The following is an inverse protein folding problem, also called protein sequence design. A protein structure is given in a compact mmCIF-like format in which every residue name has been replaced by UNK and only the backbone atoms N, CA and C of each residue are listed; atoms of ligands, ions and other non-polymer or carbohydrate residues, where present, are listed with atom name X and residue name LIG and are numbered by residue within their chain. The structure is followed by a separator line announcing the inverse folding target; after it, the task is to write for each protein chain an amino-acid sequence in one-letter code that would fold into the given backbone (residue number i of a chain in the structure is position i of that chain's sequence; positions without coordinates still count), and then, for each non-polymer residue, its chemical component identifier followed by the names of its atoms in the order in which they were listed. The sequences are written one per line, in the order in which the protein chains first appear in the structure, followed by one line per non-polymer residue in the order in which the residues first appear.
data_IF_335577773491
#
_entry.id   IF_335577773491
#
_cell.length_a   1.000
_cell.length_b   1.000
_cell.length_c   1.000
_cell.angle_alpha   90.00
_cell.angle_beta   90.00
_cell.angle_gamma   90.00
#
_symmetry.space_group_name_H-M   'P 1'
#
loop_
_entity.id
_entity.type
_entity.pdbx_description
1 polymer ?
#
# COMPACT_ATOMS: atom_id res chain seq x y z
N UNK A 1 -7.48 -65.62 -23.31
CA UNK A 1 -7.16 -64.74 -22.64
C UNK A 1 -6.83 -63.35 -23.70
N UNK A 2 -7.76 -62.33 -22.44
CA UNK A 2 -7.27 -61.30 -23.14
C UNK A 2 -7.41 -60.32 -22.27
N UNK A 3 -6.45 -59.77 -21.81
CA UNK A 3 -6.65 -58.55 -21.14
C UNK A 3 -4.97 -57.36 -21.31
N UNK A 4 -5.12 -56.30 -21.62
CA UNK A 4 -3.93 -55.14 -21.34
C UNK A 4 -4.27 -54.32 -22.74
N UNK A 5 -5.38 -53.09 -22.80
CA UNK A 5 -5.48 -52.14 -23.60
C UNK A 5 -6.05 -50.97 -22.93
N UNK A 6 -6.11 -50.76 -21.99
CA UNK A 6 -7.33 -50.11 -21.24
C UNK A 6 -7.25 -49.15 -20.10
N UNK A 7 -5.54 -48.22 -19.66
CA UNK A 7 -4.86 -48.06 -18.43
C UNK A 7 -4.20 -46.93 -19.20
N UNK A 8 -3.98 -46.31 -20.42
CA UNK A 8 -3.70 -44.83 -20.63
C UNK A 8 -4.66 -43.92 -20.90
N UNK A 9 -5.69 -44.22 -21.24
CA UNK A 9 -6.50 -43.04 -21.69
C UNK A 9 -7.43 -42.47 -20.55
N UNK A 10 -7.06 -43.09 -19.40
CA UNK A 10 -7.83 -42.88 -17.66
C UNK A 10 -6.97 -41.70 -17.23
N UNK A 11 -5.61 -42.12 -17.38
CA UNK A 11 -4.47 -41.23 -16.72
C UNK A 11 -4.28 -39.68 -17.28
N UNK A 12 -4.31 -39.82 -18.49
CA UNK A 12 -4.22 -38.52 -19.61
C UNK A 12 -5.31 -37.83 -19.09
N UNK A 13 -6.78 -38.23 -19.12
CA UNK A 13 -7.91 -37.28 -18.61
C UNK A 13 -8.14 -36.90 -17.10
N UNK A 14 -7.01 -37.56 -16.32
CA UNK A 14 -6.66 -37.23 -15.10
C UNK A 14 -5.70 -36.01 -14.51
N UNK A 15 -4.71 -36.33 -15.84
CA UNK A 15 -3.77 -35.02 -15.65
C UNK A 15 -4.15 -33.23 -16.38
N UNK A 16 -5.11 -33.47 -17.30
CA UNK A 16 -5.85 -32.69 -18.07
C UNK A 16 -6.79 -31.88 -17.07
N UNK A 17 -7.58 -32.69 -16.72
CA UNK A 17 -8.64 -32.30 -15.10
C UNK A 17 -7.57 -31.51 -14.03
N UNK A 18 -6.49 -32.17 -13.47
CA UNK A 18 -5.23 -31.35 -12.70
C UNK A 18 -5.08 -29.93 -13.41
N UNK A 19 -4.48 -30.08 -14.69
CA UNK A 19 -3.84 -29.04 -14.86
C UNK A 19 -5.18 -27.74 -15.38
N UNK A 20 -6.39 -28.25 -15.43
CA UNK A 20 -7.61 -26.71 -15.72
C UNK A 20 -7.68 -26.70 -14.56
N UNK A 21 -7.63 -26.80 -13.26
CA UNK A 21 -7.78 -26.40 -12.05
C UNK A 21 -6.61 -25.45 -11.38
N UNK A 22 -5.61 -25.18 -12.25
CA UNK A 22 -4.47 -24.36 -11.64
C UNK A 22 -4.04 -23.15 -12.56
N UNK A 23 -4.90 -22.61 -13.51
CA UNK A 23 -4.99 -22.21 -14.13
C UNK A 23 -5.87 -21.12 -14.73
N UNK A 24 -6.80 -21.40 -13.54
CA UNK A 24 -7.68 -19.51 -13.32
C UNK A 24 -6.84 -18.22 -12.79
N UNK A 25 -6.29 -18.21 -14.13
CA UNK A 25 -5.55 -16.65 -13.83
C UNK A 25 -6.01 -15.99 -13.41
N UNK A 26 -5.46 -15.40 -12.51
CA UNK A 26 -5.81 -14.15 -11.51
C UNK A 26 -6.30 -12.61 -12.43
N UNK A 27 -6.11 -12.87 -13.68
CA UNK A 27 -6.67 -12.07 -14.53
C UNK A 27 -7.77 -11.82 -15.27
N UNK A 28 -8.90 -12.96 -14.88
CA UNK A 28 -9.91 -13.05 -15.89
C UNK A 28 -10.95 -12.67 -14.94
N UNK A 29 -10.88 -12.55 -13.31
CA UNK A 29 -11.88 -11.65 -12.69
C UNK A 29 -11.92 -10.33 -11.77
N UNK A 30 -11.00 -9.58 -12.91
CA UNK A 30 -10.82 -8.18 -12.32
C UNK A 30 -12.23 -6.79 -13.03
N UNK A 31 -12.92 -7.31 -13.38
CA UNK A 31 -14.00 -6.57 -14.39
C UNK A 31 -15.05 -6.60 -13.25
N UNK A 32 -15.33 -6.40 -12.00
CA UNK A 32 -17.11 -5.73 -12.63
C UNK A 32 -16.28 -4.57 -11.07
N UNK A 33 -16.37 -3.25 -10.95
CA UNK A 33 -16.34 -2.35 -10.30
C UNK A 33 -17.74 -1.67 -9.77
N UNK A 34 -17.74 -2.19 -8.51
CA UNK A 34 -18.88 -1.17 -7.77
C UNK A 34 -18.39 0.00 -7.58
N UNK A 35 -18.81 0.91 -8.40
CA UNK A 35 -18.58 2.23 -7.83
C UNK A 35 -20.21 2.34 -6.89
N UNK A 36 -20.12 1.71 -5.85
CA UNK A 36 -20.79 2.42 -4.67
C UNK A 36 -20.41 3.92 -4.24
N UNK A 37 -21.39 5.03 -4.88
CA UNK A 37 -21.23 5.91 -4.78
C UNK A 37 -21.66 6.10 -3.29
N UNK A 38 -21.39 5.96 -2.18
CA UNK A 38 -21.18 5.58 -0.66
C UNK A 38 -20.57 6.38 0.30
N UNK A 39 -19.15 7.05 -0.39
CA UNK A 39 -18.76 7.79 0.39
C UNK A 39 -19.01 8.92 0.94
N UNK A 40 -20.08 9.46 0.34
CA UNK A 40 -20.66 10.87 1.14
C UNK A 40 -21.51 10.87 1.89
N UNK A 41 -22.14 9.75 2.42
CA UNK A 41 -23.15 9.61 3.74
C UNK A 41 -22.23 9.61 4.88
N UNK A 42 -20.79 9.49 5.19
CA UNK A 42 -20.34 9.06 6.72
C UNK A 42 -19.18 10.30 6.56
N UNK A 43 -18.95 10.77 6.22
CA UNK A 43 -18.50 12.12 6.44
C UNK A 43 -18.75 13.65 7.42
N UNK A 44 -20.02 13.14 8.06
CA UNK A 44 -20.70 14.37 8.67
C UNK A 44 -20.64 14.04 10.19
N UNK A 45 -19.94 13.59 10.78
CA UNK A 45 -19.75 13.74 12.54
C UNK A 45 -17.96 13.79 12.37
N UNK A 46 -17.44 14.85 12.68
CA UNK A 46 -16.55 15.30 13.11
C UNK A 46 -15.20 16.32 12.33
N UNK A 47 -15.67 16.77 11.52
CA UNK A 47 -14.67 18.09 10.90
C UNK A 47 -15.19 19.08 11.85
N UNK A 48 -14.15 19.26 12.71
CA UNK A 48 -13.39 20.94 12.92
C UNK A 48 -13.51 21.61 11.89
N UNK A 49 -14.04 23.10 11.88
CA UNK A 49 -13.52 23.44 10.54
C UNK A 49 -12.21 24.24 11.41
N UNK A 50 -11.38 23.45 10.34
CA UNK A 50 -10.23 24.23 10.20
C UNK A 50 -10.04 25.36 9.14
N UNK A 51 -10.01 27.06 10.06
CA UNK A 51 -9.68 28.30 9.16
C UNK A 51 -8.45 28.51 8.58
N UNK A 52 -9.14 28.72 7.22
CA UNK A 52 -7.75 28.59 6.56
C UNK A 52 -7.00 30.15 7.17
N UNK A 53 -5.55 30.05 7.00
CA UNK A 53 -4.83 31.22 7.75
C UNK A 53 -4.92 31.87 6.59
N UNK A 54 -4.98 33.27 7.09
CA UNK A 54 -5.15 34.56 6.07
C UNK A 54 -4.12 34.80 5.72
N UNK A 55 -3.45 34.89 4.60
CA UNK A 55 -2.79 35.45 3.99
C UNK A 55 -1.80 36.75 4.29
N UNK A 56 -1.00 36.81 5.61
CA UNK A 56 0.13 37.94 6.04
C UNK A 56 0.69 38.09 5.00
N UNK A 57 1.37 38.91 3.67
CA UNK A 57 2.69 39.36 3.36
C UNK A 57 3.30 39.75 3.51
N UNK A 58 4.91 39.02 3.60
CA UNK A 58 6.65 39.71 3.84
C UNK A 58 7.20 38.99 5.13
N UNK A 59 7.70 38.00 5.55
CA UNK A 59 8.61 38.13 5.73
C UNK A 59 9.02 36.37 5.50
N UNK A 60 10.36 36.08 5.44
CA UNK A 60 10.87 34.68 4.92
C UNK A 60 9.86 33.18 5.44
N UNK A 61 9.15 32.44 4.86
CA UNK A 61 8.54 31.56 5.40
C UNK A 61 9.65 30.47 5.87
N UNK A 62 9.40 30.25 7.32
CA UNK A 62 10.29 29.45 8.00
C UNK A 62 10.12 28.26 7.41
N UNK A 63 10.80 27.15 7.11
CA UNK A 63 11.13 26.07 6.25
C UNK A 63 9.78 25.21 6.94
N UNK A 64 8.95 24.99 6.26
CA UNK A 64 7.41 24.52 6.54
C UNK A 64 7.54 23.18 7.16
N UNK A 65 6.60 22.96 8.28
CA UNK A 65 6.82 22.14 9.38
C UNK A 65 6.00 20.68 8.17
N UNK A 66 6.92 20.15 7.73
CA UNK A 66 6.52 18.22 7.13
C UNK A 66 5.86 17.77 7.83
N UNK A 67 5.61 17.46 9.21
CA UNK A 67 4.99 16.67 10.09
C UNK A 67 3.81 16.13 9.16
N UNK A 68 2.88 17.24 9.07
CA UNK A 68 1.24 16.88 8.40
C UNK A 68 1.38 15.60 7.24
N UNK A 69 2.89 16.13 6.37
CA UNK A 69 3.13 15.00 5.20
C UNK A 69 4.07 13.89 5.10
N UNK A 70 4.51 13.76 6.24
CA UNK A 70 5.45 12.36 6.63
C UNK A 70 4.51 11.31 6.98
N UNK A 71 3.27 11.52 6.98
CA UNK A 71 2.75 10.25 7.35
C UNK A 71 2.66 8.96 5.83
N UNK A 72 3.23 7.97 6.04
CA UNK A 72 3.17 6.82 5.29
C UNK A 72 1.83 6.73 4.71
N UNK A 73 1.43 5.96 3.18
CA UNK A 73 0.66 5.35 2.67
C UNK A 73 0.80 3.86 3.58
N UNK A 74 -1.05 3.43 4.07
CA UNK A 74 -0.84 1.95 4.32
C UNK A 74 -1.60 1.62 3.11
N UNK A 75 -1.57 0.69 1.92
CA UNK A 75 -2.11 0.11 0.88
C UNK A 75 -2.95 -1.21 1.86
N UNK A 76 -4.12 -0.96 1.29
CA UNK A 76 -4.77 -1.91 1.57
C UNK A 76 -4.68 -3.63 0.40
N UNK A 77 -4.04 -4.27 0.93
CA UNK A 77 -4.01 -5.64 0.46
C UNK A 77 -5.31 -6.52 0.85
N UNK A 78 -5.61 -6.04 -0.58
CA UNK A 78 -7.71 -6.97 -0.13
C UNK A 78 -6.86 -8.22 -1.69
N UNK A 79 -7.06 -9.53 -1.31
CA UNK A 79 -7.11 -10.18 -2.57
C UNK A 79 -8.08 -10.40 -3.03
N UNK A 80 -8.09 -10.21 -3.96
CA UNK A 80 -9.16 -10.67 -5.39
C UNK A 80 -9.93 -11.33 -5.26
N UNK A 81 -11.12 -10.99 -4.32
CA UNK A 81 -12.06 -12.41 -3.99
C UNK A 81 -13.13 -11.50 -3.69
N UNK A 82 -14.40 -11.53 -4.95
CA UNK A 82 -15.71 -11.67 -5.37
C UNK A 82 -16.34 -10.87 -4.46
N UNK A 83 -17.32 -9.70 -4.19
CA UNK A 83 -18.68 -9.39 -4.42
C UNK A 83 -19.11 -9.19 -3.28
N UNK A 84 -20.35 -9.14 -3.23
CA UNK A 84 -21.59 -8.87 -1.80
C UNK A 84 -20.86 -10.41 -1.37
N UNK A 85 -20.99 -10.36 0.21
CA UNK A 85 -21.12 -11.88 0.69
C UNK A 85 -22.15 -12.46 0.31
N UNK A 86 -21.91 -14.30 -0.38
CA UNK A 86 -22.57 -14.77 -0.55
C UNK A 86 -23.41 -15.11 0.91
N UNK A 87 -24.99 -14.80 1.16
CA UNK A 87 -25.39 -15.30 2.12
C UNK A 87 -26.54 -16.70 2.08
N UNK A 88 -26.91 -17.09 3.29
CA UNK A 88 -27.38 -18.27 2.90
C UNK A 88 -29.03 -18.27 2.26
N UNK A 89 -29.51 -17.24 2.65
CA UNK A 89 -30.89 -16.92 2.50
C UNK A 89 -31.35 -15.43 2.40
N UNK A 90 -32.66 -14.78 1.82
CA UNK A 90 -32.59 -13.45 1.75
C UNK A 90 -32.69 -12.73 3.09
N UNK A 91 -33.29 -13.79 4.11
CA UNK A 91 -33.37 -13.11 5.05
C UNK A 91 -31.84 -12.24 5.88
N UNK A 92 -30.75 -13.13 5.35
CA UNK A 92 -29.23 -12.90 5.95
C UNK A 92 -29.09 -11.70 5.00
N UNK A 93 -29.54 -11.78 3.67
CA UNK A 93 -29.18 -10.61 2.38
C UNK A 93 -29.51 -9.37 3.42
N UNK A 94 -30.91 -9.48 3.84
CA UNK A 94 -31.81 -7.98 4.36
C UNK A 94 -31.22 -7.45 5.71
N UNK A 95 -31.06 -9.02 6.37
CA UNK A 95 -30.20 -8.52 7.79
C UNK A 95 -29.19 -7.72 7.82
N UNK A 96 -28.18 -8.81 6.82
CA UNK A 96 -27.43 -8.19 6.49
C UNK A 96 -26.86 -6.48 6.11
N UNK A 97 -27.76 -6.19 5.49
CA UNK A 97 -28.10 -4.84 4.33
C UNK A 97 -28.26 -3.90 5.79
N UNK A 98 -29.32 -4.56 6.35
CA UNK A 98 -30.05 -3.30 7.62
C UNK A 98 -28.82 -2.93 8.29
N UNK A 99 -27.83 -4.20 9.01
CA UNK A 99 -26.69 -3.94 9.64
C UNK A 99 -25.51 -3.15 9.42
N UNK A 100 -25.76 -2.79 7.69
CA UNK A 100 -24.48 -1.99 7.05
C UNK A 100 -25.11 -0.94 6.84
N UNK A 101 -26.23 -0.63 6.93
CA UNK A 101 -26.93 1.05 6.63
C UNK A 101 -27.15 1.66 8.08
N UNK A 102 -26.98 0.58 8.87
CA UNK A 102 -26.76 1.22 10.87
C UNK A 102 -25.09 1.49 10.96
N UNK A 103 -24.44 0.94 10.15
CA UNK A 103 -23.25 0.52 10.71
C UNK A 103 -22.60 -0.35 11.54
N UNK A 104 -23.59 -1.16 12.22
CA UNK A 104 -23.24 -2.20 12.69
C UNK A 104 -22.11 -3.29 12.01
N UNK A 105 -20.89 -3.52 12.09
CA UNK A 105 -20.04 -3.85 11.14
C UNK A 105 -19.81 -5.12 12.08
N UNK A 106 -20.06 -5.36 13.12
CA UNK A 106 -19.89 -6.65 14.26
C UNK A 106 -21.66 -7.38 13.82
N UNK A 107 -22.42 -6.66 14.23
CA UNK A 107 -23.78 -7.06 13.65
C UNK A 107 -23.70 -8.20 12.14
N UNK A 108 -23.18 -7.25 10.93
CA UNK A 108 -22.93 -7.62 9.78
C UNK A 108 -21.54 -9.27 9.34
N UNK A 109 -21.44 -9.26 10.65
CA UNK A 109 -20.50 -10.04 10.69
C UNK A 109 -20.94 -11.63 11.22
N UNK A 110 -21.76 -11.09 12.59
CA UNK A 110 -22.51 -12.27 13.23
C UNK A 110 -24.16 -12.66 11.93
N UNK A 111 -24.48 -12.22 11.14
CA UNK A 111 -25.23 -12.75 10.20
C UNK A 111 -24.52 -13.58 9.34
N UNK A 112 -23.15 -13.28 9.00
CA UNK A 112 -22.42 -14.23 8.11
C UNK A 112 -21.66 -14.94 8.63
N UNK A 113 -21.23 -15.25 9.94
CA UNK A 113 -21.81 -16.20 10.56
C UNK A 113 -22.32 -17.23 11.08
N UNK A 114 -24.01 -16.68 10.99
CA UNK A 114 -25.24 -17.17 11.05
C UNK A 114 -25.44 -17.83 9.60
N UNK A 115 -25.03 -17.45 8.76
CA UNK A 115 -25.42 -17.88 6.93
C UNK A 115 -23.92 -18.82 7.33
N UNK A 116 -22.79 -19.16 7.51
CA UNK A 116 -21.93 -19.85 7.58
C UNK A 116 -22.66 -21.13 8.45
N UNK A 117 -22.60 -21.52 9.62
CA UNK A 117 -23.86 -22.19 10.51
C UNK A 117 -24.88 -23.21 9.93
N UNK A 118 -25.37 -22.90 9.18
CA UNK A 118 -26.26 -22.87 8.31
C UNK A 118 -25.58 -24.09 6.71
N UNK A 119 -24.95 -23.74 6.38
CA UNK A 119 -24.33 -24.43 5.36
C UNK A 119 -23.79 -26.11 5.96
N UNK A 120 -23.72 -27.01 5.70
CA UNK A 120 -23.59 -28.22 5.68
C UNK A 120 -21.79 -28.60 5.02
N UNK A 121 -21.03 -28.62 6.07
CA UNK A 121 -19.39 -28.64 5.84
C UNK A 121 -19.11 -29.84 4.77
N UNK A 122 -19.85 -31.09 5.07
CA UNK A 122 -19.63 -32.47 4.45
C UNK A 122 -19.94 -32.60 3.15
N UNK A 123 -21.77 -31.53 2.93
CA UNK A 123 -22.27 -31.73 1.46
C UNK A 123 -22.19 -30.92 1.00
N UNK A 124 -21.07 -29.64 1.24
CA UNK A 124 -20.79 -28.77 0.51
C UNK A 124 -19.34 -27.79 0.88
N UNK A 125 -18.35 -28.74 1.20
CA UNK A 125 -17.75 -28.58 1.62
C UNK A 125 -16.38 -27.02 0.90
N UNK A 126 -16.90 -27.24 -0.47
CA UNK A 126 -16.37 -25.60 -1.24
C UNK A 126 -17.02 -24.58 -1.21
N UNK A 127 -18.02 -24.78 -1.11
CA UNK A 127 -18.78 -23.45 -0.62
C UNK A 127 -18.83 -22.71 0.82
N UNK A 128 -18.78 -23.91 1.75
CA UNK A 128 -18.70 -23.61 2.85
C UNK A 128 -16.92 -23.34 3.37
N UNK A 129 -15.81 -23.29 2.44
CA UNK A 129 -14.38 -22.94 2.73
C UNK A 129 -14.69 -21.38 2.20
N UNK A 130 -15.26 -21.16 0.89
CA UNK A 130 -15.18 -19.82 0.35
C UNK A 130 -15.96 -19.02 1.30
N UNK A 131 -17.31 -19.35 1.54
CA UNK A 131 -17.87 -18.70 2.67
C UNK A 131 -17.08 -18.06 3.65
N UNK A 132 -16.66 -19.20 3.96
CA UNK A 132 -15.31 -18.93 5.58
C UNK A 132 -14.02 -18.02 5.06
N UNK A 133 -13.65 -17.91 3.66
CA UNK A 133 -12.42 -16.93 3.54
C UNK A 133 -13.50 -15.61 3.26
N UNK A 134 -14.68 -15.47 3.09
CA UNK A 134 -15.36 -14.50 2.43
C UNK A 134 -15.06 -13.98 4.08
N UNK A 135 -15.72 -14.49 4.75
CA UNK A 135 -15.86 -13.56 6.44
C UNK A 135 -14.60 -13.34 6.78
N UNK A 136 -13.59 -13.99 6.80
CA UNK A 136 -11.91 -13.49 7.19
C UNK A 136 -12.00 -12.13 6.47
N UNK A 137 -12.03 -11.77 5.44
CA UNK A 137 -11.80 -11.26 4.68
C UNK A 137 -12.97 -9.71 5.23
N UNK A 138 -14.21 -9.81 5.35
CA UNK A 138 -14.68 -8.77 5.75
C UNK A 138 -14.08 -8.61 7.31
N UNK A 139 -14.33 -9.45 7.97
CA UNK A 139 -13.68 -9.06 9.41
C UNK A 139 -11.83 -8.14 8.92
N UNK A 140 -10.63 -8.58 7.70
CA UNK A 140 -10.04 -7.74 7.77
C UNK A 140 -9.96 -6.38 7.44
N UNK A 141 -11.08 -6.07 6.14
CA UNK A 141 -11.45 -4.92 5.70
C UNK A 141 -11.92 -4.31 6.25
N UNK A 142 -12.93 -4.63 7.38
CA UNK A 142 -13.62 -3.47 7.98
C UNK A 142 -13.28 -3.47 8.97
N UNK A 143 -11.85 -4.30 9.93
CA UNK A 143 -11.43 -3.80 10.87
C UNK A 143 -10.08 -2.39 10.29
N UNK A 144 -9.64 -2.77 9.10
CA UNK A 144 -9.01 -1.64 8.61
C UNK A 144 -9.93 -0.21 8.06
N UNK A 145 -11.28 0.02 7.94
CA UNK A 145 -12.34 1.00 8.20
C UNK A 145 -12.60 1.47 9.11
N UNK A 146 -12.27 0.81 10.04
CA UNK A 146 -12.83 0.73 11.85
C UNK A 146 -11.27 1.62 12.53
N UNK A 147 -10.46 1.40 11.79
CA UNK A 147 -9.23 1.93 11.78
C UNK A 147 -8.64 3.22 11.39
N UNK A 148 -9.23 3.28 10.32
CA UNK A 148 -9.17 5.06 10.05
C UNK A 148 -10.11 6.02 10.76
N UNK A 149 -11.40 5.35 10.90
CA UNK A 149 -12.23 5.80 11.97
C UNK A 149 -11.99 6.07 12.85
N UNK A 150 -10.82 5.78 13.62
CA UNK A 150 -10.44 5.25 14.95
C UNK A 150 -10.96 4.70 16.03
N UNK A 151 -12.13 3.78 15.54
CA UNK A 151 -12.71 2.62 16.29
C UNK A 151 -12.24 1.45 16.19
N UNK A 152 -11.41 2.04 17.35
CA UNK A 152 -10.56 0.76 17.75
C UNK A 152 -10.87 -0.28 18.60
N UNK A 153 -11.61 0.00 19.22
CA UNK A 153 -12.55 -1.27 20.18
C UNK A 153 -13.14 -2.56 19.12
N UNK A 154 -14.21 -1.69 18.10
CA UNK A 154 -14.61 -2.73 16.89
C UNK A 154 -13.67 -2.99 16.11
N UNK A 155 -12.86 -2.24 15.80
CA UNK A 155 -11.41 -3.04 15.01
C UNK A 155 -10.63 -4.29 15.67
N UNK A 156 -10.21 -3.69 16.39
CA UNK A 156 -9.69 -5.30 17.47
C UNK A 156 -10.57 -6.63 17.81
N UNK A 157 -12.18 -6.12 17.81
CA UNK A 157 -13.51 -7.47 17.61
C UNK A 157 -13.10 -8.14 16.89
N UNK A 158 -13.18 -7.49 15.30
CA UNK A 158 -12.95 -8.27 14.40
C UNK A 158 -11.88 -8.53 13.78
N UNK A 159 -11.20 -8.18 14.45
CA UNK A 159 -9.49 -9.21 13.98
C UNK A 159 -9.33 -10.38 15.10
N UNK A 160 -9.80 -10.17 16.29
CA UNK A 160 -10.26 -11.29 16.85
C UNK A 160 -10.70 -12.43 16.75
N UNK A 161 -12.09 -12.23 16.17
CA UNK A 161 -12.83 -13.02 14.98
C UNK A 161 -11.80 -13.70 13.77
N UNK A 162 -11.13 -12.95 13.15
CA UNK A 162 -10.37 -13.17 11.47
C UNK A 162 -9.50 -14.35 12.44
N UNK A 163 -8.67 -14.17 13.56
CA UNK A 163 -7.76 -14.99 14.25
C UNK A 163 -8.13 -16.08 15.13
N UNK A 164 -9.81 -16.33 14.99
CA UNK A 164 -10.38 -17.28 15.52
C UNK A 164 -10.41 -18.15 14.23
N UNK A 165 -11.13 -17.91 13.15
CA UNK A 165 -11.78 -18.36 11.69
C UNK A 165 -10.19 -18.79 11.39
N UNK A 166 -9.08 -18.33 11.17
CA UNK A 166 -7.76 -18.51 10.59
C UNK A 166 -6.70 -19.44 11.18
N UNK A 167 -7.68 -19.64 12.69
CA UNK A 167 -6.56 -20.83 13.73
C UNK A 167 -5.77 -21.73 13.27
N UNK A 168 -4.85 -21.98 13.08
CA UNK A 168 -4.46 -23.61 13.16
C UNK A 168 -5.66 -24.64 14.12
N UNK A 169 -6.77 -25.85 13.51
CA UNK A 169 -7.00 -26.05 13.98
C UNK A 169 -8.47 -25.54 14.23
N UNK A 170 -9.04 -24.96 13.61
CA UNK A 170 -10.20 -23.71 13.14
C UNK A 170 -11.35 -25.38 12.66
N UNK A 171 -10.52 -26.44 11.50
CA UNK A 171 -11.19 -27.22 11.02
C UNK A 171 -11.61 -26.79 9.86
N UNK A 172 -11.13 -25.98 8.77
CA UNK A 172 -11.31 -25.65 7.91
C UNK A 172 -10.30 -25.26 7.13
N UNK A 173 -9.92 -25.93 5.75
CA UNK A 173 -8.68 -25.96 5.18
C UNK A 173 -9.28 -25.26 3.96
N UNK A 174 -8.51 -24.29 3.42
CA UNK A 174 -8.80 -23.93 1.89
C UNK A 174 -7.70 -22.88 1.85
N UNK A 175 -7.46 -22.93 0.45
CA UNK A 175 -6.67 -22.19 -0.29
C UNK A 175 -6.18 -20.96 -0.03
N UNK A 176 -4.97 -20.29 0.53
CA UNK A 176 -5.02 -18.77 0.94
C UNK A 176 -5.08 -18.28 1.80
N UNK A 177 -5.60 -19.78 2.88
CA UNK A 177 -6.13 -19.40 4.15
C UNK A 177 -4.77 -18.83 5.10
N UNK A 178 -3.70 -19.59 4.93
CA UNK A 178 -2.36 -18.66 5.71
C UNK A 178 -2.42 -16.96 4.69
N UNK A 179 -2.28 -16.80 3.68
CA UNK A 179 -2.02 -15.46 3.37
C UNK A 179 -3.41 -14.45 4.05
N UNK A 180 -4.48 -14.91 4.45
CA UNK A 180 -5.54 -14.29 4.89
C UNK A 180 -5.38 -14.31 6.49
N UNK A 181 -4.60 -15.20 7.55
CA UNK A 181 -3.89 -14.90 8.66
C UNK A 181 -2.88 -14.51 8.51
N UNK A 182 -2.14 -13.97 7.49
CA UNK A 182 -0.81 -13.64 7.42
C UNK A 182 -1.43 -11.79 6.59
N UNK A 183 -2.72 -11.44 6.15
CA UNK A 183 -3.11 -10.29 6.39
C UNK A 183 -3.62 -9.85 7.41
N UNK A 184 -4.11 -10.86 8.42
CA UNK A 184 -4.65 -10.69 9.51
C UNK A 184 -3.53 -9.83 10.46
N UNK A 185 -2.75 -10.62 10.42
CA UNK A 185 -1.07 -10.15 11.53
C UNK A 185 -0.67 -8.54 11.10
N UNK A 186 -0.90 -8.22 9.84
CA UNK A 186 -0.67 -7.16 8.76
C UNK A 186 -1.79 -6.24 9.57
N UNK A 187 -2.71 -6.23 9.59
CA UNK A 187 -3.95 -5.36 9.91
C UNK A 187 -3.67 -5.30 11.57
N UNK A 188 -3.35 -6.00 12.18
CA UNK A 188 -3.10 -6.17 13.76
C UNK A 188 -1.83 -5.32 13.92
N UNK A 189 -0.99 -5.56 13.09
CA UNK A 189 0.46 -4.60 12.92
C UNK A 189 0.15 -3.10 13.39
N UNK A 190 -0.68 -2.83 12.08
CA UNK A 190 -1.48 -1.52 11.96
C UNK A 190 -2.07 -0.80 13.22
N UNK A 191 -3.35 -1.65 13.70
CA UNK A 191 -3.78 -1.76 14.91
C UNK A 191 -3.04 -1.27 16.25
N UNK A 192 -1.94 -1.74 16.55
CA UNK A 192 -1.13 -1.65 17.57
C UNK A 192 0.09 -0.36 17.04
N UNK A 193 0.53 -0.13 15.47
CA UNK A 193 1.38 0.67 15.48
C UNK A 193 0.17 2.41 16.03
N UNK A 194 -0.81 2.39 15.15
CA UNK A 194 -2.05 3.28 15.31
C UNK A 194 -2.09 3.85 16.70
N UNK A 195 -2.06 2.86 17.68
CA UNK A 195 -2.07 2.84 19.26
C UNK A 195 -0.68 3.41 19.70
N UNK A 196 0.55 3.91 18.60
CA UNK A 196 1.79 4.11 19.80
C UNK A 196 2.70 2.88 20.21
N UNK A 197 1.79 1.54 19.91
CA UNK A 197 2.38 0.57 20.43
C UNK A 197 3.97 -0.06 19.81
N UNK A 198 4.61 0.62 18.94
CA UNK A 198 5.87 -0.40 17.97
C UNK A 198 6.00 -1.56 17.98
N UNK A 199 6.26 -2.11 19.50
CA UNK A 199 7.07 -2.91 19.74
C UNK A 199 6.31 -4.13 19.56
N UNK A 200 5.21 -4.46 19.46
CA UNK A 200 4.01 -5.27 19.44
C UNK A 200 3.90 -4.84 18.01
N UNK A 201 3.60 -3.64 17.47
CA UNK A 201 3.22 -3.90 15.69
C UNK A 201 4.50 -4.43 15.29
N UNK A 202 6.24 -4.35 15.21
CA UNK A 202 6.41 -5.07 14.90
C UNK A 202 6.95 -6.74 14.89
N UNK A 203 6.46 -7.19 16.15
CA UNK A 203 5.98 -8.45 16.71
C UNK A 203 4.99 -9.17 15.83
N UNK A 204 3.67 -8.75 15.45
CA UNK A 204 2.86 -9.00 14.28
C UNK A 204 3.24 -8.85 12.81
N UNK A 205 4.34 -7.85 12.55
CA UNK A 205 4.68 -7.63 11.42
C UNK A 205 5.42 -9.22 10.85
N UNK A 206 6.48 -9.33 11.88
CA UNK A 206 7.23 -10.82 12.17
C UNK A 206 6.42 -11.72 11.69
N UNK A 207 5.07 -12.10 12.34
CA UNK A 207 3.87 -13.36 12.04
C UNK A 207 3.65 -13.23 10.57
N UNK A 208 3.31 -11.76 10.24
CA UNK A 208 2.84 -11.60 8.98
C UNK A 208 4.25 -12.12 7.95
N UNK A 209 5.00 -11.84 8.12
CA UNK A 209 6.10 -12.09 6.90
C UNK A 209 5.99 -13.61 7.12
N UNK A 210 6.21 -14.43 7.63
CA UNK A 210 6.49 -16.02 7.56
C UNK A 210 5.47 -16.61 6.89
N UNK A 211 4.17 -15.71 6.85
CA UNK A 211 2.64 -16.67 6.24
C UNK A 211 2.90 -15.99 4.69
N UNK A 212 2.96 -14.73 4.52
CA UNK A 212 2.85 -13.74 3.33
C UNK A 212 4.28 -13.88 2.29
N UNK A 213 5.08 -14.18 2.96
CA UNK A 213 6.47 -14.51 1.77
C UNK A 213 6.48 -15.37 0.84
N UNK A 214 5.67 -16.45 1.24
CA UNK A 214 5.57 -17.63 0.40
C UNK A 214 4.42 -17.87 -0.29
N UNK A 215 3.41 -16.88 -0.78
CA UNK A 215 2.65 -16.82 -1.35
C UNK A 215 2.38 -15.56 -2.20
N UNK A 216 2.80 -14.39 -2.34
CA UNK A 216 2.90 -13.69 -3.38
C UNK A 216 3.66 -12.71 -3.54
N UNK A 217 3.77 -11.49 -4.69
CA UNK A 217 4.73 -11.41 -4.90
C UNK A 217 4.27 -9.55 -4.33
N UNK A 218 3.17 -9.71 -4.61
CA UNK A 218 2.10 -8.73 -3.79
C UNK A 218 2.16 -8.44 -2.71
N UNK A 219 1.52 -9.37 -1.88
CA UNK A 219 1.79 -9.91 -0.50
C UNK A 219 3.16 -8.80 -0.19
N UNK A 220 4.14 -9.80 -0.08
CA UNK A 220 5.34 -9.34 -0.03
C UNK A 220 5.78 -8.12 -0.37
N UNK A 221 5.46 -7.40 -1.03
CA UNK A 221 5.78 -5.81 -1.37
C UNK A 221 4.87 -5.02 -0.37
N UNK A 222 3.38 -5.49 -0.24
CA UNK A 222 2.70 -4.55 0.88
C UNK A 222 3.41 -5.30 2.16
N UNK A 223 3.80 -5.87 2.23
CA UNK A 223 4.19 -6.10 3.75
C UNK A 223 5.55 -5.15 3.74
N UNK A 224 6.46 -5.36 3.41
CA UNK A 224 7.72 -4.78 3.32
C UNK A 224 7.31 -3.05 2.91
N UNK A 225 6.50 -2.55 2.55
CA UNK A 225 6.20 -1.52 2.58
C UNK A 225 5.31 -1.21 3.99
N UNK A 226 4.62 -1.53 4.36
CA UNK A 226 4.17 -1.71 5.58
C UNK A 226 5.07 -1.88 6.52
N UNK A 227 6.01 -2.55 7.09
CA UNK A 227 6.80 -2.79 7.53
C UNK A 227 7.77 -1.55 7.74
N UNK A 228 8.54 -1.04 6.48
CA UNK A 228 9.04 0.03 6.24
C UNK A 228 8.82 1.27 7.04
N UNK A 229 7.43 1.24 6.94
CA UNK A 229 6.46 2.42 7.77
C UNK A 229 6.61 2.33 9.22
N UNK A 230 6.61 1.28 9.82
CA UNK A 230 6.63 1.36 11.34
C UNK A 230 8.01 1.22 11.87
N UNK A 231 8.78 1.11 10.64
CA UNK A 231 10.66 1.17 11.27
C UNK A 231 10.90 2.65 11.20
N UNK A 232 10.66 3.02 10.14
CA UNK A 232 10.28 4.48 9.84
C UNK A 232 10.04 5.55 10.84
N UNK A 233 8.90 5.12 11.61
CA UNK A 233 8.52 5.62 12.39
C UNK A 233 9.33 5.80 14.04
N UNK A 234 9.92 4.54 13.84
CA UNK A 234 10.38 4.02 15.30
C UNK A 234 12.14 4.83 15.26
N UNK A 235 12.02 5.05 13.87
CA UNK A 235 13.67 5.94 13.97
C UNK A 235 14.83 5.37 13.07
N UNK A 236 14.21 3.79 12.71
CA UNK A 236 15.00 3.23 12.53
C UNK A 236 15.17 3.81 10.59
N UNK A 237 15.57 4.69 10.01
CA UNK A 237 15.23 5.03 9.08
C UNK A 237 15.86 4.21 7.60
N UNK A 238 17.24 4.08 7.65
CA UNK A 238 18.28 3.03 6.77
C UNK A 238 17.01 1.60 7.06
N UNK A 239 16.91 1.22 7.56
CA UNK A 239 16.49 -0.07 7.88
C UNK A 239 14.95 -0.02 6.69
N UNK A 240 14.47 1.13 6.99
CA UNK A 240 13.18 1.28 6.54
C UNK A 240 13.42 1.89 4.92
N UNK A 241 14.18 2.81 4.49
CA UNK A 241 14.87 2.32 3.14
C UNK A 241 14.80 1.53 2.32
N UNK A 242 15.73 0.30 2.83
CA UNK A 242 16.23 -0.95 2.44
C UNK A 242 14.47 -1.73 1.92
N UNK A 243 13.85 -2.19 3.02
CA UNK A 243 12.41 -2.95 2.58
C UNK A 243 11.54 -1.49 1.94
N UNK A 244 11.02 -0.35 2.01
CA UNK A 244 11.01 0.62 1.00
C UNK A 244 11.31 0.09 -0.29
N UNK A 245 12.37 0.01 -0.83
CA UNK A 245 13.32 -0.28 -1.53
C UNK A 245 12.53 -2.11 -2.71
N UNK A 246 12.90 -2.73 -1.74
CA UNK A 246 12.64 -4.41 -1.38
C UNK A 246 11.05 -4.16 -1.99
N UNK A 247 10.13 -3.50 -1.31
CA UNK A 247 8.82 -3.63 -1.57
C UNK A 247 8.22 -2.90 -2.98
N UNK A 248 9.42 -2.47 -3.60
CA UNK A 248 9.26 -1.50 -4.74
C UNK A 248 9.72 -2.51 -5.62
N UNK A 249 10.50 -3.61 -5.82
CA UNK A 249 10.91 -4.55 -6.38
C UNK A 249 10.22 -5.60 -6.57
N UNK A 250 9.64 -5.93 -5.19
CA UNK A 250 8.69 -7.02 -5.37
C UNK A 250 7.40 -6.74 -5.55
N UNK A 251 7.01 -5.31 -6.00
CA UNK A 251 5.55 -4.68 -6.61
C UNK A 251 5.80 -4.94 -8.34
N UNK A 252 7.02 -4.46 -8.73
CA UNK A 252 7.05 -4.27 -10.46
C UNK A 252 8.03 -5.87 -10.99
N UNK A 253 8.35 -6.60 -10.10
CA UNK A 253 9.16 -7.87 -10.67
C UNK A 253 10.38 -7.60 -11.10
N UNK A 254 11.29 -8.44 -12.19
CA UNK A 254 12.70 -8.15 -12.91
C UNK A 254 12.37 -6.99 -13.74
N UNK A 255 11.39 -6.23 -14.15
CA UNK A 255 11.65 -4.77 -14.46
C UNK A 255 12.08 -3.87 -14.10
N UNK A 256 12.60 -4.70 -12.60
CA UNK A 256 13.26 -3.25 -11.79
C UNK A 256 14.36 -3.77 -11.26
N UNK A 257 15.96 -4.20 -11.93
CA UNK A 257 16.76 -4.65 -11.53
C UNK A 257 17.64 -4.36 -10.20
N UNK A 258 17.57 -3.07 -9.52
CA UNK A 258 18.20 -2.68 -8.61
C UNK A 258 17.32 -2.21 -7.17
N UNK A 259 16.10 -2.12 -7.52
CA UNK A 259 14.66 -1.06 -6.81
C UNK A 259 14.86 -0.03 -7.18
N UNK A 260 15.52 0.70 -8.21
CA UNK A 260 15.88 1.86 -8.88
C UNK A 260 14.56 2.29 -9.77
N UNK A 261 13.61 2.79 -9.14
CA UNK A 261 13.10 3.01 -10.70
C UNK A 261 13.09 4.60 -11.09
N UNK A 262 13.26 4.93 -12.77
CA UNK A 262 13.28 6.22 -12.91
C UNK A 262 12.18 7.06 -13.30
N UNK A 263 12.24 7.77 -13.03
CA UNK A 263 10.67 8.93 -13.47
C UNK A 263 10.60 8.62 -15.38
N UNK A 264 11.43 8.24 -15.76
CA UNK A 264 11.21 8.10 -17.47
C UNK A 264 10.45 6.61 -17.49
N UNK A 265 11.00 5.80 -16.95
CA UNK A 265 10.18 4.31 -16.69
C UNK A 265 8.44 4.47 -16.07
N UNK A 266 8.41 4.96 -14.89
CA UNK A 266 6.98 5.64 -14.93
C UNK A 266 6.27 7.01 -16.16
N UNK A 267 6.73 7.68 -16.77
CA UNK A 267 6.19 8.66 -17.84
C UNK A 267 5.96 7.56 -19.00
N UNK A 268 6.96 6.35 -19.16
CA UNK A 268 6.80 5.91 -20.65
C UNK A 268 5.82 4.65 -20.40
N UNK A 269 4.84 4.68 -18.82
CA UNK A 269 3.67 3.76 -18.69
C UNK A 269 4.68 2.28 -18.71
N UNK A 270 5.70 1.93 -19.07
CA UNK A 270 6.16 0.61 -17.96
C UNK A 270 5.38 -0.54 -17.34
N UNK A 271 5.25 0.43 -15.79
CA UNK A 271 4.13 -0.25 -15.20
C UNK A 271 3.08 -0.45 -15.52
N UNK A 272 3.17 -1.88 -15.48
CA UNK A 272 1.30 -2.49 -16.10
C UNK A 272 0.14 -1.99 -15.17
N UNK A 273 -0.82 -1.65 -15.41
CA UNK A 273 -1.48 -0.65 -15.09
C UNK A 273 -2.20 -1.33 -13.36
N UNK A 274 -2.41 -2.41 -13.01
CA UNK A 274 -2.78 -3.65 -12.04
C UNK A 274 -1.66 -3.03 -10.73
N UNK A 275 -0.61 -2.90 -10.94
CA UNK A 275 0.68 -2.52 -10.14
C UNK A 275 0.56 -1.35 -9.59
N UNK A 276 0.29 0.02 -10.97
CA UNK A 276 -0.07 1.49 -10.25
C UNK A 276 -0.11 1.76 -9.01
N UNK A 277 -1.45 1.21 -8.51
CA UNK A 277 -1.20 1.26 -6.98
C UNK A 277 -0.68 1.07 -6.02
N UNK A 278 0.23 -0.19 -6.20
CA UNK A 278 0.93 -0.63 -5.31
C UNK A 278 2.30 0.15 -5.08
N UNK A 279 2.46 0.25 -6.61
CA UNK A 279 4.05 1.01 -6.53
C UNK A 279 4.33 2.28 -6.40
N UNK A 280 2.78 3.13 -6.80
CA UNK A 280 2.99 4.96 -6.55
C UNK A 280 3.02 4.38 -4.76
N UNK A 281 2.20 3.99 -3.96
CA UNK A 281 2.30 3.71 -2.61
C UNK A 281 3.91 3.49 -2.08
N UNK A 282 4.34 2.17 -2.29
CA UNK A 282 5.72 2.39 -2.21
C UNK A 282 6.56 3.32 -2.24
N UNK A 283 6.36 3.65 -3.54
CA UNK A 283 7.34 5.39 -3.90
C UNK A 283 7.57 6.15 -2.84
N UNK A 284 6.07 6.11 -2.58
CA UNK A 284 5.90 7.52 -1.61
C UNK A 284 6.33 7.31 -0.38
N UNK A 285 6.42 6.08 0.20
CA UNK A 285 6.31 5.45 1.31
C UNK A 285 8.37 5.77 0.94
N UNK A 286 8.72 5.20 0.74
CA UNK A 286 10.37 5.54 0.02
C UNK A 286 10.64 7.35 0.25
N UNK A 287 9.98 7.83 -0.42
CA UNK A 287 10.19 9.34 -0.58
C UNK A 287 10.04 9.88 1.01
N UNK A 288 8.93 9.48 1.66
CA UNK A 288 8.91 9.95 3.06
C UNK A 288 10.38 9.39 3.57
N UNK A 289 10.66 8.18 3.90
CA UNK A 289 11.94 7.40 4.18
C UNK A 289 13.45 8.69 4.05
N UNK A 290 13.30 8.86 2.55
CA UNK A 290 14.21 9.53 2.07
C UNK A 290 14.01 11.12 3.18
N UNK A 291 13.18 11.86 3.15
CA UNK A 291 12.80 12.88 4.06
C UNK A 291 13.45 13.01 5.24
N UNK A 292 13.09 11.72 5.68
CA UNK A 292 14.30 11.06 7.43
C UNK A 292 15.32 11.47 7.26
N UNK A 293 15.88 10.69 6.54
CA UNK A 293 17.45 10.85 5.98
C UNK A 293 17.72 12.36 5.64
N UNK A 294 17.24 13.01 5.31
CA UNK A 294 17.73 14.22 4.78
C UNK A 294 18.14 14.98 3.21
N UNK A 295 17.53 13.18 2.29
CA UNK A 295 17.93 13.38 1.03
C UNK A 295 16.81 13.43 0.82
N UNK A 296 16.51 15.19 0.62
CA UNK A 296 15.55 16.23 0.12
C UNK A 296 14.89 15.70 -1.24
N UNK A 297 16.37 15.51 -2.13
CA UNK A 297 16.14 15.34 -3.78
C UNK A 297 15.80 14.27 -4.18
N UNK A 298 16.52 13.30 -3.54
CA UNK A 298 15.97 11.80 -4.14
C UNK A 298 13.66 11.95 -3.11
N UNK A 299 13.62 12.22 -2.44
CA UNK A 299 12.55 12.46 -2.03
C UNK A 299 11.18 12.98 -2.66
N UNK A 300 11.86 14.30 -3.20
CA UNK A 300 11.27 15.33 -4.60
C UNK A 300 11.07 13.98 -5.70
N UNK A 301 11.98 13.52 -6.28
CA UNK A 301 12.04 12.82 -7.59
C UNK A 301 10.74 11.43 -6.70
N UNK A 302 10.84 10.52 -5.62
CA UNK A 302 9.83 9.86 -5.71
C UNK A 302 8.32 10.54 -5.04
N UNK A 303 8.07 11.47 -5.04
CA UNK A 303 6.79 12.25 -4.35
C UNK A 303 6.25 12.55 -5.92
N UNK A 304 7.32 12.99 -7.02
CA UNK A 304 6.70 12.96 -8.02
C UNK A 304 6.15 11.53 -8.81
N UNK A 305 7.06 10.66 -8.85
CA UNK A 305 6.48 9.06 -9.02
C UNK A 305 5.42 9.04 -8.94
N UNK A 306 5.24 9.05 -7.77
CA UNK A 306 4.17 8.11 -6.75
C UNK A 306 2.69 8.99 -7.20
N UNK A 307 2.74 10.32 -7.12
CA UNK A 307 1.72 11.37 -8.49
C UNK A 307 1.33 10.58 -9.49
N UNK A 308 2.40 10.55 -10.65
CA UNK A 308 2.17 10.01 -12.00
C UNK A 308 1.68 8.72 -11.99
N UNK A 309 2.42 7.75 -11.02
CA UNK A 309 1.30 6.08 -10.45
C UNK A 309 0.01 6.29 -10.05
N UNK A 310 0.01 7.05 -9.08
CA UNK A 310 -1.25 7.52 -8.61
C UNK A 310 -2.71 8.10 -8.84
N UNK A 311 -2.14 8.60 -10.23
CA UNK A 311 -3.35 10.18 -11.01
C UNK A 311 -4.37 9.11 -11.23
N UNK A 312 -4.25 7.92 -11.55
CA UNK A 312 -5.62 7.07 -12.25
C UNK A 312 -6.25 6.19 -11.38
N UNK A 313 -5.22 5.87 -10.18
CA UNK A 313 -5.61 5.05 -9.02
C UNK A 313 -6.11 5.09 -7.97
N UNK A 314 -5.82 6.52 -7.43
CA UNK A 314 -6.19 7.30 -6.00
C UNK A 314 -7.74 7.98 -6.69
N UNK A 315 -9.18 8.04 -5.70
CA UNK A 315 -9.52 9.35 -6.17
C UNK A 315 -8.72 10.54 -5.84
N UNK A 316 -8.99 11.45 -6.68
CA UNK A 316 -7.90 12.65 -6.71
C UNK A 316 -8.44 13.60 -5.12
N UNK A 317 -9.40 13.22 -4.14
CA UNK A 317 -9.95 13.46 -3.61
C UNK A 317 -10.05 12.23 -2.30
N UNK A 318 -9.17 11.33 -2.36
CA UNK A 318 -8.57 10.25 -1.72
C UNK A 318 -6.89 11.47 -0.60
N UNK A 319 -6.98 10.97 0.56
CA UNK A 319 -6.58 11.44 1.35
C UNK A 319 -5.15 10.56 1.55
N UNK A 320 -5.12 9.50 0.94
CA UNK A 320 -3.68 9.03 0.10
C UNK A 320 -3.14 10.21 -0.94
N UNK A 321 -3.41 10.66 -2.07
CA UNK A 321 -3.59 11.19 -3.34
C UNK A 321 -3.08 12.72 -2.99
N UNK A 322 -3.54 13.59 -2.16
CA UNK A 322 -3.91 14.59 -1.14
C UNK A 322 -2.57 15.10 -0.66
N UNK A 323 -2.22 13.88 0.18
CA UNK A 323 -0.66 13.50 1.34
C UNK A 323 0.33 13.22 0.01
N UNK A 324 0.27 12.86 -0.78
CA UNK A 324 1.09 12.70 -1.87
C UNK A 324 1.71 13.92 -2.49
N UNK A 325 0.28 15.00 -3.12
CA UNK A 325 0.65 16.14 -3.24
C UNK A 325 1.01 17.30 -2.86
N UNK A 326 0.44 17.16 -1.20
CA UNK A 326 0.98 18.05 -0.09
C UNK A 326 2.69 18.27 -0.01
N UNK A 327 3.17 16.88 0.23
CA UNK A 327 4.51 16.39 0.51
C UNK A 327 5.68 16.29 -0.79
N UNK A 328 5.31 16.65 -2.13
CA UNK A 328 5.70 16.87 -3.65
C UNK A 328 5.92 18.48 -3.45
N UNK A 329 4.72 19.61 -3.12
CA UNK A 329 4.70 20.79 -3.07
C UNK A 329 5.69 21.52 -2.16
N UNK A 330 5.52 20.84 -0.83
CA UNK A 330 6.79 21.22 0.19
C UNK A 330 8.04 21.43 0.06
N UNK A 331 8.17 20.10 -0.77
CA UNK A 331 9.57 19.83 -1.33
C UNK A 331 10.11 20.48 -2.37
N UNK A 332 9.01 20.75 -3.02
CA UNK A 332 9.72 21.30 -4.30
C UNK A 332 10.43 22.94 -3.74
N UNK A 333 9.68 23.66 -3.09
CA UNK A 333 9.39 24.41 -2.01
C UNK A 333 11.15 25.06 -1.50
N UNK A 334 11.53 23.75 -0.66
CA UNK A 334 12.44 23.44 -0.01
C UNK A 334 13.60 23.40 -1.01
N UNK A 335 13.57 22.69 -2.09
CA UNK A 335 14.59 22.30 -2.79
C UNK A 335 15.23 23.59 -3.46
N UNK A 336 13.95 24.61 -4.06
CA UNK A 336 14.13 25.38 -4.53
C UNK A 336 14.68 26.68 -3.62
N UNK A 337 13.96 26.86 -2.73
CA UNK A 337 15.32 27.41 -1.49
C UNK A 337 16.53 27.35 -1.07
N UNK A 338 17.00 25.61 -1.22
CA UNK A 338 18.53 25.69 -0.95
C UNK A 338 19.17 26.10 -2.36
N UNK A 339 18.49 25.89 -3.19
CA UNK A 339 19.37 25.84 -4.83
C UNK A 339 19.76 27.72 -4.62
N UNK A 340 18.42 28.16 -4.10
CA UNK A 340 18.54 29.89 -4.40
C UNK A 340 19.50 30.74 -3.26
N UNK A 341 20.13 29.72 -2.15
CA UNK A 341 20.59 29.96 -1.18
C UNK A 341 22.07 29.57 -1.76
N UNK A 342 22.21 28.91 -2.16
CA UNK A 342 23.72 28.21 -2.65
C UNK A 342 24.03 29.04 -4.03
N UNK A 343 22.99 29.74 -4.76
CA UNK A 343 23.52 30.54 -5.66
C UNK A 343 24.21 32.07 -5.06
N UNK A 344 23.32 32.56 -4.47
CA UNK A 344 23.60 33.62 -3.49
C UNK A 344 24.58 33.72 -2.88
N UNK A 345 24.93 32.65 -2.25
CA UNK A 345 26.09 32.38 -0.95
C UNK A 345 27.88 32.67 -2.32
N UNK A 346 27.73 32.24 -3.58
CA UNK A 346 29.06 32.78 -4.60
C UNK A 346 28.32 33.51 -5.45
N UNK A 347 28.39 35.10 -5.13
CA UNK A 347 28.29 36.03 -5.93
C UNK A 347 30.14 36.08 -6.98
N UNK A 348 29.75 35.52 -7.95
CA UNK A 348 30.54 35.79 -8.79
C UNK A 348 31.85 37.09 -8.76
N UNK A 349 32.63 36.77 -8.00
CA UNK A 349 34.01 37.60 -7.93
C UNK A 349 34.10 38.09 -9.40
N UNK A 350 33.79 39.56 -9.61
CA UNK A 350 33.71 40.07 -10.87
C UNK A 350 34.86 39.81 -11.01
N UNK A 351 35.38 38.97 -12.32
CA UNK A 351 36.91 38.86 -13.01
C UNK A 351 37.33 40.34 -13.38
N UNK A 352 37.93 40.73 -12.83
CA UNK A 352 38.73 41.85 -12.96
C UNK A 352 39.81 41.35 -13.96
N UNK A 353 39.34 41.57 -15.22
CA UNK A 353 40.12 41.52 -16.06
C UNK A 353 41.70 42.65 -15.78
N UNK A 354 42.63 41.74 -15.31
CA UNK A 354 43.80 42.61 -16.15
C UNK A 354 43.86 42.64 -17.00
N UNK A 355 44.54 44.37 -17.44
CA UNK A 355 44.79 44.44 -19.03
C UNK A 355 46.17 44.09 -18.81
N UNK A 356 45.70 43.44 -19.78
CA UNK A 356 47.64 43.18 -20.33
C UNK A 356 48.64 44.31 -20.15
N UNK A 357 49.10 44.21 -19.54
CA UNK A 357 50.46 45.11 -19.55
C UNK A 357 51.02 44.91 -20.34
N UNK A 358 51.54 45.94 -21.29
CA UNK A 358 52.14 45.80 -23.15
C UNK A 358 53.57 46.37 -22.35
N UNK A 359 54.40 45.19 -22.20
CA UNK A 359 55.94 45.13 -22.00
C UNK A 359 56.65 45.24 -23.48
N UNK A 360 57.04 46.94 -23.47
CA UNK A 360 57.95 47.04 -24.60
C UNK A 360 59.35 46.57 -24.39
N UNK A 361 59.58 45.59 -25.23
CA UNK A 361 60.79 45.23 -25.79
C UNK A 361 61.59 46.09 -26.52
N UNK A 362 62.72 46.65 -26.13
CA UNK A 362 64.00 47.38 -27.21
C UNK A 362 64.74 46.49 -27.19
N UNK A 363 65.12 46.09 -28.66
CA UNK A 363 65.94 45.56 -29.30
C UNK A 363 67.53 46.51 -29.31
N UNK A 364 68.48 45.57 -28.56
CA UNK A 364 69.65 46.26 -28.94
C UNK A 364 70.16 46.34 -30.90
N UNK A 365 71.33 46.81 -31.16
CA UNK A 365 71.66 47.80 -31.99
C UNK A 365 72.79 46.34 -32.62
N UNK A 366 72.95 46.25 -33.97
CA UNK A 366 74.40 45.70 -34.27
C UNK A 366 75.29 45.94 -34.33
N UNK A 367 76.66 45.21 -33.89
CA UNK A 367 77.69 45.77 -34.38
C UNK A 367 78.96 44.67 -34.50
#
# INVERSE_FOLDING_TARGET
GGESSMDVASTLANEHSRATLTSLSVEHLRTRIFATRNTRAWEATGCGRSTRPAASHGCGAPICNLSPFLRHVWVDYAPSVTGKPELFDEAHERAHADCLDQGDLVGCFEVMQSSLRKFDRVKDPSTYSRLHAQALIFCNFYSLRCLRAKHHSRSIALLQKALALSSPGCGVEFDGRLALRGWTFDVLALYYYSRGKSSAALSYMSKAMHLIDRQSAEGRATWKSHLSTILSATGRHHEAVEHAKEALSDALGDEVSDGSLTLEQVMGGAIPHAQRKLASAAVFNLGVCYVQIHRHTQALTCTRMALVLGEDKFDHDSHAYLRMQGLHEALSELVRAKTAANSSAFPSRPSTVLAPHKASLSAPPEG
#
